data_IF_426771167411
#
_entry.id   IF_426771167411
#
_cell.length_a   1.000
_cell.length_b   1.000
_cell.length_c   1.000
_cell.angle_alpha   90.00
_cell.angle_beta   90.00
_cell.angle_gamma   90.00
#
_symmetry.space_group_name_H-M   'P 1'
#
loop_
_entity.id
_entity.type
_entity.pdbx_description
1 polymer ?
#
# COMPACT_ATOMS: atom_id res chain seq x y z
N UNK A 1 1.62 -12.92 17.74
CA UNK A 1 2.95 -13.93 17.21
C UNK A 1 4.14 -12.81 16.88
N UNK A 2 5.08 -12.74 17.32
CA UNK A 2 6.06 -11.66 17.01
C UNK A 2 7.22 -12.59 15.92
N UNK A 3 7.68 -11.61 14.73
CA UNK A 3 8.44 -12.52 14.22
C UNK A 3 9.37 -11.50 13.68
N UNK A 4 10.71 -11.74 13.50
CA UNK A 4 12.18 -10.76 13.47
C UNK A 4 12.20 -11.37 12.03
N UNK A 5 12.76 -9.96 11.12
CA UNK A 5 13.26 -9.93 9.85
C UNK A 5 14.82 -10.20 10.11
N UNK A 6 15.12 -11.36 9.06
CA UNK A 6 16.82 -11.60 9.21
C UNK A 6 17.41 -11.06 7.81
N UNK A 7 18.18 -10.32 7.74
CA UNK A 7 18.77 -9.64 6.24
C UNK A 7 19.90 -10.50 5.83
N UNK A 8 20.14 -11.27 6.15
CA UNK A 8 21.33 -12.47 5.63
C UNK A 8 20.41 -13.31 5.25
N UNK A 9 19.29 -14.12 5.49
CA UNK A 9 18.53 -14.73 5.00
C UNK A 9 17.14 -14.43 4.22
N UNK A 10 17.08 -13.03 4.00
CA UNK A 10 15.76 -12.04 3.79
C UNK A 10 14.24 -13.27 3.83
N UNK A 11 14.61 -13.67 4.86
CA UNK A 11 13.26 -14.33 5.80
C UNK A 11 12.83 -13.58 7.03
N UNK A 12 11.71 -14.34 7.09
CA UNK A 12 11.04 -13.67 8.36
C UNK A 12 10.99 -15.01 9.42
N UNK A 13 12.05 -14.76 10.21
CA UNK A 13 11.84 -15.97 11.62
C UNK A 13 11.04 -15.59 12.93
N UNK A 14 10.46 -16.63 13.19
CA UNK A 14 9.42 -16.28 14.34
C UNK A 14 10.16 -16.48 15.91
N UNK A 15 9.85 -14.97 16.23
CA UNK A 15 10.64 -15.15 17.58
C UNK A 15 9.82 -16.17 19.02
N UNK A 16 10.41 -17.08 19.47
CA UNK A 16 10.15 -18.18 20.66
C UNK A 16 11.02 -17.14 22.00
N UNK A 17 10.08 -16.80 22.70
CA UNK A 17 10.43 -16.09 24.13
C UNK A 17 11.06 -17.45 24.91
N UNK A 18 12.69 -17.32 24.69
CA UNK A 18 13.53 -18.03 25.52
C UNK A 18 12.86 -17.10 27.36
N UNK A 19 12.52 -18.67 27.83
CA UNK A 19 12.48 -18.50 29.24
C UNK A 19 13.55 -18.55 30.44
N UNK A 20 14.51 -17.47 29.60
CA UNK A 20 15.80 -17.42 30.64
C UNK A 20 16.30 -16.27 30.82
N UNK A 21 15.56 -14.78 31.37
CA UNK A 21 15.85 -13.91 31.90
C UNK A 21 14.90 -13.63 32.92
N UNK A 22 14.67 -14.41 33.74
CA UNK A 22 13.90 -13.87 34.89
C UNK A 22 14.48 -14.07 36.40
N UNK A 23 16.19 -14.11 36.75
CA UNK A 23 16.69 -14.37 37.66
C UNK A 23 17.78 -13.61 37.99
N UNK A 24 18.42 -12.47 37.59
CA UNK A 24 19.95 -12.01 37.42
C UNK A 24 19.98 -10.70 37.62
N UNK A 25 17.95 -10.02 37.98
CA UNK A 25 17.88 -8.22 37.54
C UNK A 25 17.65 -8.15 39.65
N UNK A 26 17.44 -9.36 40.55
CA UNK A 26 16.94 -8.48 41.75
C UNK A 26 18.13 -8.65 42.48
N UNK A 27 19.06 -8.37 42.81
CA UNK A 27 19.60 -8.20 43.82
C UNK A 27 21.07 -7.32 43.87
N UNK A 28 20.62 -6.03 43.09
CA UNK A 28 22.05 -4.83 43.20
C UNK A 28 21.25 -3.82 43.66
N UNK A 29 20.39 -3.91 44.59
CA UNK A 29 19.56 -2.37 44.93
C UNK A 29 19.46 -2.38 46.47
N UNK A 30 20.75 -2.83 47.52
CA UNK A 30 20.86 -2.95 48.83
C UNK A 30 22.02 -2.42 49.32
N UNK A 31 23.00 -1.75 48.98
CA UNK A 31 24.33 -1.64 49.93
C UNK A 31 25.07 -0.34 49.09
N UNK A 32 24.33 0.66 49.19
CA UNK A 32 25.15 2.15 49.17
C UNK A 32 24.24 3.29 49.71
N UNK A 33 23.41 3.19 50.58
CA UNK A 33 23.44 4.26 51.39
C UNK A 33 24.31 4.72 52.20
N UNK A 34 25.15 5.70 51.74
CA UNK A 34 24.79 6.75 52.93
C UNK A 34 26.11 7.93 51.81
N UNK A 35 25.82 9.12 51.97
CA UNK A 35 26.58 9.78 51.44
C UNK A 35 27.37 10.68 49.82
N UNK A 36 27.04 11.21 49.32
CA UNK A 36 27.41 12.31 48.85
C UNK A 36 26.15 13.32 48.47
N UNK A 37 25.63 13.87 49.06
CA UNK A 37 24.91 15.58 48.97
C UNK A 37 26.51 16.22 48.33
N UNK A 38 25.80 17.23 47.76
CA UNK A 38 26.31 18.04 46.93
C UNK A 38 27.01 18.03 45.79
N UNK A 39 26.91 19.21 44.72
CA UNK A 39 27.38 19.94 43.59
C UNK A 39 27.13 19.17 42.19
N UNK A 40 25.91 19.14 42.04
CA UNK A 40 25.20 19.01 40.63
C UNK A 40 25.17 20.22 40.37
N UNK A 41 25.83 20.80 39.63
CA UNK A 41 25.99 22.43 38.71
C UNK A 41 25.07 22.60 38.37
N UNK A 42 23.82 23.40 38.50
CA UNK A 42 22.96 24.17 37.55
C UNK A 42 22.56 24.74 36.54
N UNK A 43 24.05 23.95 35.75
CA UNK A 43 24.57 23.81 34.06
C UNK A 43 23.68 22.99 33.62
N UNK A 44 23.39 21.63 34.15
CA UNK A 44 22.67 20.80 33.99
C UNK A 44 21.22 20.64 33.38
N UNK A 45 20.79 21.59 34.38
CA UNK A 45 19.14 21.83 34.54
C UNK A 45 18.62 22.41 33.07
N UNK A 46 19.30 23.54 32.98
CA UNK A 46 18.60 24.57 32.09
C UNK A 46 19.09 24.19 30.34
N UNK A 47 19.76 23.05 29.99
CA UNK A 47 19.83 22.93 29.14
C UNK A 47 18.51 21.25 28.78
N UNK A 48 18.60 20.49 29.81
CA UNK A 48 17.06 20.01 29.77
C UNK A 48 15.92 20.50 29.55
N UNK A 49 15.57 21.77 30.39
CA UNK A 49 14.50 22.47 30.21
C UNK A 49 14.07 22.82 29.27
N UNK A 50 15.68 23.63 28.40
CA UNK A 50 15.40 24.70 27.03
C UNK A 50 14.62 23.68 25.96
N UNK A 51 15.58 22.27 26.33
CA UNK A 51 14.88 21.55 24.99
C UNK A 51 13.58 20.63 25.32
N UNK A 52 12.71 20.60 26.60
CA UNK A 52 11.66 20.34 26.82
C UNK A 52 10.62 21.63 26.60
N UNK A 53 11.02 22.68 26.53
CA UNK A 53 10.46 23.85 26.16
C UNK A 53 10.61 24.79 25.01
N UNK A 54 11.13 23.44 23.79
CA UNK A 54 10.89 24.13 22.56
C UNK A 54 9.57 23.61 22.52
N UNK A 55 8.92 24.31 21.74
CA UNK A 55 6.91 24.20 21.28
C UNK A 55 7.46 22.92 20.24
N UNK A 56 6.84 21.58 20.53
CA UNK A 56 6.14 20.65 19.31
C UNK A 56 5.78 21.79 18.84
N UNK A 57 6.16 22.20 17.62
CA UNK A 57 5.54 22.64 16.21
C UNK A 57 4.98 21.01 16.02
N UNK A 58 3.78 20.92 16.39
CA UNK A 58 2.98 19.67 15.89
C UNK A 58 2.89 20.47 14.10
N UNK A 59 3.90 19.61 13.58
CA UNK A 59 3.56 19.43 12.18
C UNK A 59 1.90 19.04 12.24
N UNK A 60 0.90 19.39 12.17
CA UNK A 60 -0.47 19.38 11.82
C UNK A 60 -0.60 18.49 10.93
N UNK A 61 -0.15 17.07 10.44
CA UNK A 61 -0.10 16.69 9.48
C UNK A 61 -1.30 16.26 8.93
N UNK A 62 -1.53 17.88 8.03
CA UNK A 62 -2.90 18.17 7.54
C UNK A 62 -2.74 16.87 6.38
N UNK A 63 -3.92 15.85 6.90
CA UNK A 63 -4.11 14.54 5.84
C UNK A 63 -4.65 15.35 4.71
N UNK A 64 -4.20 15.66 3.73
CA UNK A 64 -4.71 16.62 2.70
C UNK A 64 -5.91 15.54 2.35
N UNK A 65 -7.11 15.94 2.81
CA UNK A 65 -8.41 15.04 2.12
C UNK A 65 -8.61 14.76 1.30
N UNK A 66 -7.84 16.13 0.10
CA UNK A 66 -7.50 15.95 -1.34
C UNK A 66 -7.23 14.82 -1.64
N UNK A 67 -6.31 14.20 -1.27
CA UNK A 67 -5.89 13.09 -1.67
C UNK A 67 -6.46 11.86 -1.58
N UNK A 68 -7.81 11.96 -1.16
CA UNK A 68 -9.00 10.33 -1.11
C UNK A 68 -10.00 11.09 -2.41
N UNK A 69 -9.70 11.98 -2.84
CA UNK A 69 -10.97 12.48 -3.76
C UNK A 69 -10.18 11.66 -5.19
N UNK A 70 -11.53 11.06 -5.67
CA UNK A 70 -11.08 10.05 -7.16
C UNK A 70 -10.99 11.13 -7.84
N UNK A 71 -10.04 11.28 -8.98
CA UNK A 71 -9.77 11.58 -9.96
C UNK A 71 -8.85 11.04 -10.99
N UNK A 72 -8.86 10.80 -12.32
CA UNK A 72 -8.19 9.83 -13.43
C UNK A 72 -6.85 10.63 -13.02
N UNK A 73 -6.45 11.62 -12.74
CA UNK A 73 -5.15 12.36 -12.61
C UNK A 73 -4.35 11.46 -10.89
N UNK A 74 -5.88 11.64 -10.33
CA UNK A 74 -5.20 10.54 -8.85
C UNK A 74 -5.30 9.61 -8.84
N UNK A 75 -5.54 8.38 -9.99
CA UNK A 75 -5.24 7.36 -10.16
C UNK A 75 -4.28 6.81 -11.13
N UNK A 76 -3.77 7.87 -12.09
CA UNK A 76 -2.78 7.54 -12.91
C UNK A 76 -1.34 7.88 -11.91
N UNK A 77 -1.46 9.07 -10.63
CA UNK A 77 -0.13 9.00 -9.83
C UNK A 77 -0.13 7.48 -8.92
N UNK A 78 -1.35 7.02 -8.54
CA UNK A 78 -1.29 5.97 -7.45
C UNK A 78 -0.70 4.40 -8.70
N UNK A 79 -1.67 4.52 -9.75
CA UNK A 79 -0.73 3.43 -10.77
C UNK A 79 0.89 3.31 -11.14
N UNK A 80 1.31 5.15 -11.17
CA UNK A 80 2.27 5.34 -10.76
C UNK A 80 3.53 4.90 -9.51
N UNK A 81 2.96 4.89 -7.96
CA UNK A 81 3.45 5.18 -6.82
C UNK A 81 3.64 3.47 -6.73
N UNK A 82 2.58 2.49 -7.09
CA UNK A 82 2.44 1.38 -6.65
C UNK A 82 3.13 0.63 -7.82
N UNK A 83 4.44 1.04 -8.90
CA UNK A 83 4.90 0.41 -9.72
C UNK A 83 4.11 -0.79 -10.61
N UNK A 84 2.86 -0.43 -11.22
CA UNK A 84 2.09 -1.19 -11.99
C UNK A 84 2.46 -1.17 -13.25
N UNK A 85 2.61 -2.63 -13.76
CA UNK A 85 3.26 -3.04 -14.74
C UNK A 85 1.94 -2.40 -15.87
N UNK A 86 2.57 -2.47 -17.07
CA UNK A 86 1.47 -1.65 -17.99
C UNK A 86 0.54 -0.98 -17.64
N UNK A 87 0.82 0.13 -16.75
CA UNK A 87 -0.05 1.14 -16.70
C UNK A 87 -1.37 1.82 -16.86
N UNK A 88 -0.89 1.77 -18.43
CA UNK A 88 -2.09 2.29 -19.55
C UNK A 88 -2.84 0.96 -19.96
N UNK A 89 -2.86 -0.19 -19.91
CA UNK A 89 -3.49 -1.22 -19.77
C UNK A 89 -4.46 -0.98 -18.62
N UNK A 90 -4.04 -1.32 -17.37
CA UNK A 90 -4.75 -1.05 -16.18
C UNK A 90 -6.02 -0.15 -15.89
N UNK A 91 -5.52 1.39 -16.34
CA UNK A 91 -5.78 2.78 -16.64
C UNK A 91 -7.30 2.05 -17.45
N UNK A 92 -7.05 1.98 -19.01
CA UNK A 92 -8.24 1.22 -19.82
C UNK A 92 -9.23 0.41 -19.02
N UNK A 93 -8.55 -0.60 -18.16
CA UNK A 93 -9.46 -1.80 -17.51
C UNK A 93 -10.57 -0.97 -16.64
N UNK A 94 -9.69 -0.28 -15.72
CA UNK A 94 -10.72 0.49 -14.94
C UNK A 94 -11.74 1.60 -15.49
N UNK A 95 -11.24 1.97 -16.34
CA UNK A 95 -12.39 3.16 -17.48
C UNK A 95 -13.95 1.75 -17.97
N UNK A 96 -12.98 0.60 -18.08
CA UNK A 96 -13.99 -0.13 -19.14
C UNK A 96 -15.09 -1.04 -18.15
N UNK A 97 -14.32 -1.33 -16.82
CA UNK A 97 -15.04 -2.34 -15.90
C UNK A 97 -16.14 -1.57 -14.91
N UNK A 98 -15.72 0.15 -14.75
CA UNK A 98 -16.99 1.14 -14.41
C UNK A 98 -17.75 1.76 -14.92
N UNK A 99 -17.41 1.48 -16.53
CA UNK A 99 -18.15 2.55 -17.19
C UNK A 99 -18.06 3.98 -17.13
N UNK A 100 -16.69 4.64 -16.74
CA UNK A 100 -16.13 5.75 -16.64
C UNK A 100 -16.14 6.42 -15.50
N UNK A 101 -16.08 5.06 -14.36
CA UNK A 101 -16.30 5.50 -13.14
C UNK A 101 -17.76 5.52 -12.71
N UNK A 102 -18.47 5.36 -13.62
CA UNK A 102 -19.78 5.71 -13.21
C UNK A 102 -20.99 4.50 -12.91
N UNK A 103 -20.19 3.10 -12.41
CA UNK A 103 -21.11 2.29 -12.35
C UNK A 103 -20.84 2.09 -10.67
N UNK A 104 -22.49 1.57 -10.52
CA UNK A 104 -22.89 1.05 -9.05
C UNK A 104 -21.38 0.49 -8.39
N UNK A 105 -21.32 -0.49 -8.73
CA UNK A 105 -19.51 -1.31 -8.01
C UNK A 105 -18.65 -0.39 -7.82
N UNK A 106 -18.20 0.79 -8.63
CA UNK A 106 -17.51 1.52 -8.25
C UNK A 106 -18.15 2.43 -7.13
N UNK A 107 -19.11 3.04 -7.28
CA UNK A 107 -19.51 3.68 -5.90
C UNK A 107 -19.99 3.46 -4.67
N UNK A 108 -20.57 1.99 -4.92
CA UNK A 108 -20.43 1.66 -3.97
C UNK A 108 -19.63 0.70 -3.07
N UNK A 109 -18.47 -0.04 -3.87
CA UNK A 109 -17.37 -0.78 -3.57
C UNK A 109 -16.13 -0.22 -3.47
N UNK A 110 -16.26 1.01 -4.04
CA UNK A 110 -14.54 1.81 -4.26
C UNK A 110 -13.83 0.07 -5.18
N UNK A 111 -14.53 -0.35 -6.13
CA UNK A 111 -13.98 -1.28 -6.54
C UNK A 111 -14.05 -0.67 -8.16
N UNK A 112 -12.29 -0.17 -8.28
CA UNK A 112 -12.21 0.45 -10.07
C UNK A 112 -12.60 -0.84 -11.19
N UNK A 113 -11.74 -1.80 -10.82
CA UNK A 113 -11.30 -3.47 -11.73
C UNK A 113 -12.66 -4.44 -11.47
N UNK A 114 -13.94 -4.42 -10.98
CA UNK A 114 -14.93 -5.52 -11.15
C UNK A 114 -14.76 -6.73 -10.17
N UNK A 115 -13.39 -6.38 -9.67
CA UNK A 115 -12.68 -7.53 -8.68
C UNK A 115 -13.47 -8.61 -7.78
N UNK A 116 -13.68 -9.45 -7.89
CA UNK A 116 -14.07 -10.64 -6.75
C UNK A 116 -12.70 -10.26 -5.46
N UNK A 117 -13.78 -10.53 -4.12
CA UNK A 117 -12.83 -10.95 -2.72
C UNK A 117 -11.60 -12.28 -3.64
N UNK A 118 -10.72 -12.22 -3.08
CA UNK A 118 -9.63 -12.88 -3.75
C UNK A 118 -9.74 -14.01 -2.44
N UNK A 119 -9.14 -15.04 -2.53
CA UNK A 119 -9.33 -16.56 -1.37
C UNK A 119 -8.16 -17.34 -1.60
N UNK A 120 -7.46 -16.83 -2.55
CA UNK A 120 -5.63 -17.46 -2.52
C UNK A 120 -4.68 -16.79 -2.40
N UNK A 121 -4.85 -15.73 -2.20
CA UNK A 121 -3.75 -14.17 -2.44
C UNK A 121 -4.54 -13.61 -1.17
N UNK A 122 -3.28 -12.48 -1.02
CA UNK A 122 -3.62 -11.06 0.30
C UNK A 122 -4.23 -10.10 -0.91
N UNK A 123 -5.03 -9.83 -0.01
CA UNK A 123 -6.54 -8.72 -0.16
C UNK A 123 -6.39 -7.20 0.43
N UNK A 124 -6.48 -6.99 -0.38
CA UNK A 124 -7.26 -5.15 0.88
C UNK A 124 -8.51 -5.26 0.59
N UNK A 125 -9.40 -6.34 0.29
CA UNK A 125 -10.71 -6.29 0.49
C UNK A 125 -11.42 -6.47 1.50
N UNK A 126 -12.16 -5.41 1.75
CA UNK A 126 -12.79 -5.89 3.68
C UNK A 126 -13.84 -7.01 3.43
N UNK A 127 -14.29 -7.08 1.94
CA UNK A 127 -15.67 -8.37 2.21
C UNK A 127 -16.19 -8.45 0.88
N UNK A 128 -17.20 -9.14 0.40
CA UNK A 128 -17.92 -8.98 -0.34
C UNK A 128 -19.27 -8.14 -0.74
N UNK A 129 -19.75 -7.70 -1.49
CA UNK A 129 -20.94 -6.71 -1.81
C UNK A 129 -21.14 -6.46 -3.01
N UNK A 130 -22.32 -6.69 -3.32
CA UNK A 130 -22.99 -6.83 -4.77
C UNK A 130 -22.77 -8.29 -5.95
N UNK A 131 -21.94 -9.15 -5.20
CA UNK A 131 -21.39 -10.20 -6.16
C UNK A 131 -19.40 -9.43 -6.62
N UNK A 132 -19.03 -8.31 -5.69
CA UNK A 132 -17.44 -8.28 -5.92
C UNK A 132 -17.54 -7.83 -4.62
N UNK A 133 -16.01 -7.77 -4.66
CA UNK A 133 -14.96 -7.20 -3.53
C UNK A 133 -15.43 -5.74 -3.06
N UNK A 134 -15.57 -5.47 -1.82
CA UNK A 134 -15.69 -4.22 -1.33
C UNK A 134 -14.41 -3.80 -0.53
N UNK A 135 -13.92 -2.37 -0.39
CA UNK A 135 -12.98 -1.46 -0.36
C UNK A 135 -13.00 -0.16 0.50
N UNK A 136 -12.24 0.01 1.66
CA UNK A 136 -12.06 1.47 2.46
C UNK A 136 -12.24 2.49 1.43
N UNK A 137 -11.37 2.63 0.33
CA UNK A 137 -11.64 3.40 -0.20
C UNK A 137 -11.00 3.21 -2.01
N UNK A 138 -11.24 3.73 -2.55
CA UNK A 138 -10.90 3.35 -4.19
C UNK A 138 -8.67 2.96 -3.99
N UNK A 139 -8.13 3.50 -3.41
CA UNK A 139 -6.79 3.28 -3.58
C UNK A 139 -6.74 2.12 -3.36
N UNK A 140 -7.30 1.44 -2.49
CA UNK A 140 -7.15 -0.05 -1.60
C UNK A 140 -7.81 -1.17 -2.99
N UNK A 141 -8.72 -0.86 -4.33
CA UNK A 141 -8.94 -1.63 -4.76
C UNK A 141 -7.92 -1.62 -6.05
N UNK A 142 -7.17 -0.16 -6.13
CA UNK A 142 -5.54 -0.39 -6.80
C UNK A 142 -4.66 -1.17 -5.95
N UNK A 143 -4.46 -1.54 -4.86
CA UNK A 143 -3.67 -1.68 -4.27
C UNK A 143 -3.98 -3.60 -4.20
N UNK A 144 -5.42 -3.87 -4.33
CA UNK A 144 -5.48 -5.22 -4.75
C UNK A 144 -5.22 -6.05 -5.60
N UNK A 145 -5.27 -4.64 -6.88
CA UNK A 145 -4.61 -4.89 -8.03
C UNK A 145 -3.39 -5.21 -8.45
N UNK A 146 -2.48 -4.28 -7.08
CA UNK A 146 -0.85 -4.48 -7.50
C UNK A 146 -0.85 -6.04 -7.06
N UNK A 147 -1.32 -6.04 -5.70
CA UNK A 147 -1.46 -7.84 -5.45
C UNK A 147 -1.64 -8.97 -6.25
N UNK A 148 -2.91 -8.82 -7.37
CA UNK A 148 -3.26 -9.72 -8.32
C UNK A 148 -2.24 -9.38 -9.27
N UNK A 149 -1.77 -8.73 -9.75
CA UNK A 149 -0.57 -8.58 -10.75
C UNK A 149 0.49 -9.03 -10.26
N UNK A 150 1.22 -9.28 -8.75
CA UNK A 150 2.03 -9.39 -8.25
C UNK A 150 2.12 -11.40 -8.08
N UNK A 151 0.61 -11.80 -8.58
CA UNK A 151 0.48 -12.97 -7.70
C UNK A 151 0.25 -13.87 -9.26
N UNK A 152 -0.17 -13.22 -10.15
CA UNK A 152 -0.61 -14.18 -11.58
C UNK A 152 0.16 -13.69 -12.94
N UNK A 153 0.70 -12.05 -12.81
CA UNK A 153 1.02 -11.39 -14.01
C UNK A 153 2.36 -11.20 -13.94
N UNK A 154 3.18 -11.86 -13.15
CA UNK A 154 4.79 -11.25 -12.51
C UNK A 154 5.44 -11.82 -13.98
N UNK A 155 5.05 -13.02 -14.23
CA UNK A 155 5.83 -13.27 -15.53
C UNK A 155 5.56 -12.71 -17.04
N UNK A 156 4.79 -11.71 -17.45
CA UNK A 156 4.16 -11.13 -17.88
C UNK A 156 4.74 -10.15 -18.59
N UNK A 157 6.05 -10.11 -19.22
CA UNK A 157 6.81 -8.81 -19.65
C UNK A 157 6.47 -8.15 -20.95
N UNK A 158 5.95 -8.87 -21.74
CA UNK A 158 5.10 -8.81 -23.23
C UNK A 158 3.81 -8.04 -22.96
N UNK A 159 3.60 -6.93 -23.63
CA UNK A 159 2.08 -5.84 -23.49
C UNK A 159 1.27 -7.09 -24.06
N UNK A 160 1.84 -8.01 -25.25
CA UNK A 160 0.74 -8.62 -26.41
C UNK A 160 0.23 -9.74 -25.20
N UNK A 161 1.70 -10.28 -24.38
CA UNK A 161 1.01 -11.54 -23.77
C UNK A 161 0.30 -10.76 -22.53
N UNK A 162 0.56 -9.93 -22.02
CA UNK A 162 -0.22 -9.41 -20.84
C UNK A 162 -2.16 -9.44 -21.53
N UNK A 163 -2.30 -8.77 -22.29
CA UNK A 163 -3.75 -8.37 -23.13
C UNK A 163 -4.12 -9.88 -23.01
N UNK A 164 -3.78 -10.71 -23.85
CA UNK A 164 -4.22 -12.29 -23.82
C UNK A 164 -4.11 -13.10 -22.78
N UNK A 165 -3.24 -12.81 -21.58
CA UNK A 165 -3.45 -13.17 -20.56
C UNK A 165 -5.10 -13.23 -19.75
N UNK A 166 -5.28 -11.22 -19.73
CA UNK A 166 -6.35 -10.59 -19.13
C UNK A 166 -7.86 -11.29 -20.07
N UNK A 167 -7.59 -11.15 -21.39
CA UNK A 167 -9.03 -11.62 -22.26
C UNK A 167 -9.15 -13.00 -22.15
N UNK A 168 -7.87 -14.11 -21.60
CA UNK A 168 -8.57 -15.34 -21.49
C UNK A 168 -8.69 -15.88 -19.89
N UNK A 169 -8.30 -14.98 -19.02
CA UNK A 169 -8.47 -15.30 -17.47
C UNK A 169 -8.93 -14.13 -16.43
N UNK A 170 -8.93 -13.11 -17.33
CA UNK A 170 -10.01 -12.04 -16.00
C UNK A 170 -11.48 -11.19 -16.80
N UNK A 171 -11.47 -11.37 -17.91
CA UNK A 171 -12.99 -10.90 -18.18
C UNK A 171 -13.79 -12.32 -18.74
N UNK A 172 -14.96 -12.27 -18.39
CA UNK A 172 -16.00 -13.50 -19.44
C UNK A 172 -16.41 -12.84 -20.79
N UNK A 173 -16.34 -11.25 -20.96
CA UNK A 173 -16.48 -11.03 -22.22
C UNK A 173 -16.05 -11.36 -23.46
N UNK A 174 -16.25 -11.98 -24.41
CA UNK A 174 -15.21 -12.06 -25.66
C UNK A 174 -14.15 -10.59 -26.40
N UNK A 175 -13.49 -10.78 -26.28
CA UNK A 175 -12.58 -9.77 -27.58
C UNK A 175 -12.17 -8.18 -26.12
N UNK A 176 -11.89 -8.83 -24.54
CA UNK A 176 -11.79 -7.75 -24.24
C UNK A 176 -10.77 -7.58 -24.63
N UNK A 177 -9.56 -7.89 -24.96
CA UNK A 177 -8.38 -7.29 -25.19
C UNK A 177 -8.15 -6.35 -26.45
N UNK A 178 -9.12 -6.47 -27.46
CA UNK A 178 -9.45 -5.41 -28.20
C UNK A 178 -10.23 -3.81 -27.88
N UNK A 179 -10.99 -4.37 -26.88
CA UNK A 179 -12.05 -3.25 -25.95
C UNK A 179 -10.94 -3.19 -25.37
N UNK A 180 -10.13 -2.97 -24.62
CA UNK A 180 -8.98 -2.05 -24.41
C UNK A 180 -7.71 -1.51 -24.86
N UNK A 181 -7.61 -2.60 -26.06
CA UNK A 181 -6.73 -1.27 -27.12
C UNK A 181 -7.42 -0.23 -27.82
N UNK A 182 -8.87 -0.43 -27.91
CA UNK A 182 -9.78 0.77 -28.58
C UNK A 182 -9.74 1.41 -27.42
N UNK A 183 -9.45 1.68 -26.28
CA UNK A 183 -9.90 2.70 -24.99
C UNK A 183 -8.61 3.26 -25.08
N UNK A 184 -7.21 2.52 -24.97
CA UNK A 184 -6.43 2.64 -24.90
C UNK A 184 -5.92 4.06 -25.96
N UNK A 185 -6.37 3.70 -27.23
CA UNK A 185 -5.98 4.61 -28.23
C UNK A 185 -6.46 5.49 -28.75
N UNK A 186 -8.34 5.48 -28.18
CA UNK A 186 -9.38 6.65 -28.31
C UNK A 186 -8.88 7.83 -27.79
N UNK A 187 -8.05 7.50 -25.94
CA UNK A 187 -8.10 7.82 -25.00
C UNK A 187 -6.89 8.46 -24.85
N UNK A 188 -5.77 7.98 -25.66
CA UNK A 188 -4.10 8.53 -25.68
C UNK A 188 -3.88 8.06 -24.03
N UNK A 189 -4.15 7.30 -23.76
CA UNK A 189 -3.77 6.63 -22.65
C UNK A 189 -2.49 6.70 -21.85
N UNK A 190 -1.49 6.02 -23.35
CA UNK A 190 -0.33 5.49 -23.15
C UNK A 190 0.60 7.29 -23.13
N UNK A 191 0.23 8.58 -23.46
CA UNK A 191 0.61 9.61 -23.36
C UNK A 191 0.83 10.12 -21.62
N UNK A 192 -0.24 9.48 -21.04
CA UNK A 192 -0.31 9.79 -19.43
C UNK A 192 0.78 9.31 -19.25
N UNK A 193 1.68 8.30 -19.40
CA UNK A 193 3.07 7.13 -18.66
C UNK A 193 4.29 7.31 -19.38
N UNK A 194 4.26 8.29 -20.52
CA UNK A 194 5.55 8.73 -21.74
C UNK A 194 6.43 9.07 -19.92
N UNK A 195 6.77 9.63 -19.35
CA UNK A 195 8.26 10.10 -18.55
C UNK A 195 8.25 8.60 -17.58
N UNK A 196 7.21 7.75 -17.22
CA UNK A 196 7.30 6.62 -16.55
C UNK A 196 7.90 5.51 -17.38
N UNK A 197 8.13 5.64 -18.25
CA UNK A 197 8.85 4.49 -19.71
C UNK A 197 10.43 5.08 -19.72
N UNK A 198 10.55 6.25 -19.30
CA UNK A 198 12.19 6.44 -19.65
C UNK A 198 13.13 6.63 -18.54
N UNK A 199 12.49 6.11 -17.77
CA UNK A 199 13.07 5.69 -16.15
C UNK A 199 13.96 4.54 -16.57
#
# INVERSE_FOLDING_TARGET
MLYTYCKESLSFKRVTPTKKLGGIMLLIITLTGIGLTSMVSSAHQDGFNKAMNKPIESEMIVLDSSETVFSQDALVKELKRLNIRFPHIVLAQSILETGHWESRIYQENNNLFGMKQARARATTAEGTQLGHAYYDNWKESVTDYALYQAAYLNKLRKESKYLKYLDKNYAEAKNYDKKLMYIIESENLKELFLDWYIL
#
